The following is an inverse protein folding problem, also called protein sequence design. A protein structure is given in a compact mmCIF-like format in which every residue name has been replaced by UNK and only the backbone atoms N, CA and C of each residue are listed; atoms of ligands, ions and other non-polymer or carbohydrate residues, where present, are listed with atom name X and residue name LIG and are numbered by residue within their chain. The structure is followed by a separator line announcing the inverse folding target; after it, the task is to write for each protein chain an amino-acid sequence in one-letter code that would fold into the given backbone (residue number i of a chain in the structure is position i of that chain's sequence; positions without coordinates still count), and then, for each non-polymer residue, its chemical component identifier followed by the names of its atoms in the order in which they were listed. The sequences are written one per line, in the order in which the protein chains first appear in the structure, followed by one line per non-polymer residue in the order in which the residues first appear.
data_IF_680370731979
#
_entry.id   IF_680370731979
#
_cell.length_a   1.000
_cell.length_b   1.000
_cell.length_c   1.000
_cell.angle_alpha   90.00
_cell.angle_beta   90.00
_cell.angle_gamma   90.00
#
_symmetry.space_group_name_H-M   'P 1'
#
loop_
_entity.id
_entity.type
_entity.pdbx_description
1 polymer ?
#
# COMPACT_ATOMS: atom_id res chain seq x y z
N UNK A 1 -21.30 10.42 -18.48
CA UNK A 1 -20.32 10.02 -17.97
C UNK A 1 -19.77 11.54 -16.73
N UNK A 2 -20.64 12.65 -16.80
CA UNK A 2 -20.03 13.18 -16.01
C UNK A 2 -20.47 12.58 -14.08
N UNK A 3 -20.94 12.30 -13.69
CA UNK A 3 -21.05 11.98 -12.63
C UNK A 3 -19.87 10.72 -12.36
N UNK A 4 -19.41 9.83 -12.65
CA UNK A 4 -18.37 9.29 -13.11
C UNK A 4 -16.59 10.13 -13.08
N UNK A 5 -16.86 11.05 -13.69
CA UNK A 5 -15.78 11.92 -13.84
C UNK A 5 -15.67 12.75 -12.20
N UNK A 6 -16.52 13.48 -12.01
CA UNK A 6 -16.85 13.88 -10.61
C UNK A 6 -16.47 12.95 -9.57
N UNK A 7 -17.25 11.55 -9.56
CA UNK A 7 -16.56 10.94 -8.33
C UNK A 7 -15.09 10.45 -8.34
N UNK A 8 -14.54 10.45 -9.87
CA UNK A 8 -13.08 10.15 -9.79
C UNK A 8 -12.52 11.49 -9.28
N UNK A 9 -13.19 12.33 -9.78
CA UNK A 9 -11.47 14.06 -9.02
C UNK A 9 -11.78 13.65 -7.49
N UNK A 10 -13.11 13.66 -6.91
CA UNK A 10 -13.18 13.57 -5.58
C UNK A 10 -12.54 13.16 -4.31
N UNK A 11 -12.28 11.38 -5.66
CA UNK A 11 -11.48 10.11 -4.34
C UNK A 11 -9.99 10.88 -4.91
N UNK A 12 -9.34 11.33 -5.95
CA UNK A 12 -7.83 11.71 -6.29
C UNK A 12 -8.12 13.42 -5.36
N UNK A 13 -8.63 14.10 -4.89
CA UNK A 13 -8.63 15.16 -4.18
C UNK A 13 -8.85 14.88 -2.93
N UNK A 14 -9.16 13.79 -2.36
CA UNK A 14 -9.42 13.47 -0.84
C UNK A 14 -7.83 12.34 -0.50
N UNK A 15 -7.00 11.76 -1.60
CA UNK A 15 -6.18 11.36 -0.94
C UNK A 15 -5.46 12.66 -1.08
N UNK A 16 -4.92 13.76 -1.68
CA UNK A 16 -3.98 14.62 -1.11
C UNK A 16 -4.67 15.16 -0.66
N UNK A 17 -6.10 15.56 0.14
CA UNK A 17 -6.35 16.29 1.44
C UNK A 17 -5.53 15.31 2.34
N UNK A 18 -5.94 14.06 2.41
CA UNK A 18 -5.47 13.20 4.07
C UNK A 18 -3.75 13.60 4.03
N UNK A 19 -3.44 13.33 2.77
CA UNK A 19 -1.56 13.26 2.64
C UNK A 19 -1.05 14.49 3.17
N UNK A 20 -2.21 15.74 3.09
CA UNK A 20 -1.14 16.93 3.08
C UNK A 20 -1.62 17.61 4.40
N UNK A 21 -3.04 17.63 4.99
CA UNK A 21 -3.41 17.84 5.81
C UNK A 21 -4.31 17.02 6.80
N UNK A 22 -3.80 16.06 6.62
CA UNK A 22 -4.11 14.51 7.76
C UNK A 22 -5.99 14.56 7.77
N UNK A 23 -6.32 13.63 8.75
CA UNK A 23 -7.85 13.53 9.23
C UNK A 23 -8.36 14.55 9.59
N UNK A 24 -8.04 15.44 10.71
CA UNK A 24 -8.77 16.45 11.10
C UNK A 24 -9.12 17.71 10.07
N UNK A 25 -7.94 17.92 9.22
CA UNK A 25 -8.19 19.05 8.43
C UNK A 25 -8.99 18.99 7.17
N UNK A 26 -9.29 17.55 6.87
CA UNK A 26 -9.91 16.81 5.48
C UNK A 26 -11.20 17.10 5.60
N UNK A 27 -12.27 17.87 5.58
CA UNK A 27 -13.18 18.05 5.35
C UNK A 27 -14.18 17.89 3.79
N UNK A 28 -15.65 16.88 3.89
CA UNK A 28 -16.13 17.39 2.89
C UNK A 28 -15.71 18.21 1.76
N UNK A 29 -16.44 19.34 2.44
CA UNK A 29 -16.06 20.69 1.86
C UNK A 29 -14.83 21.48 1.24
N UNK A 30 -13.54 20.71 1.69
CA UNK A 30 -12.07 21.01 1.87
C UNK A 30 -11.94 20.18 -0.20
N UNK A 31 -12.30 18.99 0.34
CA UNK A 31 -12.71 18.05 -0.68
C UNK A 31 -13.00 18.16 -1.81
N UNK A 32 -14.52 18.68 -1.82
CA UNK A 32 -15.31 19.00 -3.07
C UNK A 32 -14.78 20.75 -3.52
N UNK A 33 -14.16 21.66 -3.10
CA UNK A 33 -13.43 22.69 -2.78
C UNK A 33 -12.31 22.10 -4.18
N UNK A 34 -11.59 21.06 -3.07
CA UNK A 34 -10.16 20.78 -4.20
C UNK A 34 -10.49 20.22 -5.77
N UNK A 35 -11.20 19.49 -5.70
CA UNK A 35 -12.09 18.59 -6.77
C UNK A 35 -13.14 19.55 -7.92
N UNK A 36 -13.08 20.85 -7.59
CA UNK A 36 -13.82 21.89 -8.42
C UNK A 36 -14.95 21.11 -8.54
N UNK A 37 -15.77 20.79 -7.67
CA UNK A 37 -17.39 20.30 -7.79
C UNK A 37 -18.06 20.73 -6.38
N UNK A 38 -19.44 20.62 -5.83
CA UNK A 38 -20.50 21.45 -5.16
C UNK A 38 -20.12 20.39 -4.13
N UNK A 39 -20.54 21.38 -2.75
CA UNK A 39 -20.66 19.89 -1.57
C UNK A 39 -21.87 18.92 -1.52
N UNK A 40 -22.69 19.84 -2.43
CA UNK A 40 -24.05 18.72 -2.77
C UNK A 40 -23.75 18.05 -3.41
N UNK A 41 -22.96 18.06 -4.50
CA UNK A 41 -22.36 16.78 -5.59
C UNK A 41 -21.50 16.10 -4.57
N UNK A 42 -20.69 16.38 -4.11
CA UNK A 42 -20.16 15.28 -3.13
C UNK A 42 -20.71 14.27 -2.01
N UNK A 43 -21.88 15.41 -1.56
CA UNK A 43 -22.50 14.23 -0.35
C UNK A 43 -23.28 13.45 -1.30
N UNK A 44 -23.86 13.61 -2.51
CA UNK A 44 -24.85 12.59 -3.46
C UNK A 44 -24.13 11.27 -3.82
N UNK A 45 -22.34 11.77 -4.14
CA UNK A 45 -21.70 10.57 -4.14
C UNK A 45 -21.17 9.76 -2.67
N UNK A 46 -20.82 10.34 -1.89
CA UNK A 46 -20.19 10.06 -0.66
C UNK A 46 -21.08 10.78 0.83
N UNK A 47 -22.30 9.70 1.43
CA UNK A 47 -22.89 10.29 2.07
C UNK A 47 -22.14 11.00 3.71
N UNK A 48 -21.25 10.34 3.75
CA UNK A 48 -20.27 10.82 4.85
C UNK A 48 -18.66 10.52 4.68
N UNK A 49 -18.09 11.66 5.64
CA UNK A 49 -16.56 11.79 5.08
C UNK A 49 -15.97 10.23 5.68
N UNK A 50 -16.83 9.69 6.19
CA UNK A 50 -15.82 7.86 6.48
C UNK A 50 -15.87 7.12 4.98
N UNK A 51 -17.29 7.59 4.25
CA UNK A 51 -17.86 7.18 2.56
C UNK A 51 -16.50 7.20 1.61
N UNK A 52 -16.09 8.87 1.94
CA UNK A 52 -15.36 9.48 0.85
C UNK A 52 -13.74 9.06 1.27
N UNK A 53 -13.48 8.97 1.97
CA UNK A 53 -11.57 8.76 2.16
C UNK A 53 -11.75 7.08 2.53
N UNK A 54 -12.31 6.28 2.82
CA UNK A 54 -12.08 4.84 2.62
C UNK A 54 -12.57 4.43 1.36
N UNK A 55 -12.67 5.07 0.78
CA UNK A 55 -13.25 4.65 -0.63
C UNK A 55 -12.21 5.26 -1.65
N UNK A 56 -11.84 6.20 -1.48
CA UNK A 56 -10.68 6.93 -1.70
C UNK A 56 -9.42 6.36 -1.46
N UNK A 57 -8.69 5.72 -0.66
CA UNK A 57 -7.34 4.69 -0.28
C UNK A 57 -7.83 3.74 -0.79
N UNK A 58 -9.25 2.97 -1.07
CA UNK A 58 -9.33 1.81 -1.61
C UNK A 58 -9.04 1.76 -3.23
N UNK A 59 -9.55 2.33 -3.92
CA UNK A 59 -9.74 3.43 -5.30
C UNK A 59 -8.11 3.41 -5.50
N UNK A 60 -7.12 4.12 -5.00
CA UNK A 60 -5.87 4.71 -5.56
C UNK A 60 -5.04 3.27 -5.36
N UNK A 61 -5.43 2.50 -4.36
CA UNK A 61 -5.16 0.76 -4.10
C UNK A 61 -5.39 -0.02 -4.86
N UNK A 62 -6.41 -0.17 -5.68
CA UNK A 62 -6.86 -1.22 -6.45
C UNK A 62 -6.44 -0.39 -7.90
N UNK A 63 -6.44 0.75 -7.88
CA UNK A 63 -5.14 1.53 -9.24
C UNK A 63 -3.91 1.34 -9.57
N UNK A 64 -3.38 1.40 -7.98
CA UNK A 64 -1.61 0.78 -8.20
C UNK A 64 -1.77 -0.63 -8.36
N UNK A 65 -2.49 -1.26 -7.56
CA UNK A 65 -2.21 -2.94 -8.31
C UNK A 65 -2.52 -3.30 -9.28
N UNK A 66 -3.34 -2.71 -10.13
CA UNK A 66 -3.15 -3.02 -11.51
C UNK A 66 -2.17 -2.32 -12.14
N UNK A 67 -1.57 -1.23 -12.19
CA UNK A 67 -0.50 -0.65 -12.93
C UNK A 67 0.70 -1.58 -12.11
N UNK A 68 0.68 -2.45 -11.21
CA UNK A 68 1.86 -3.62 -10.75
C UNK A 68 1.65 -4.85 -11.49
N UNK A 69 0.22 -5.47 -11.46
CA UNK A 69 -0.17 -6.40 -12.26
C UNK A 69 0.54 -6.30 -14.07
N UNK A 70 0.26 -4.89 -14.45
CA UNK A 70 0.85 -4.71 -15.80
C UNK A 70 2.09 -4.61 -15.95
N UNK A 71 3.03 -4.26 -14.91
CA UNK A 71 4.57 -4.28 -15.02
C UNK A 71 5.20 -6.07 -15.07
N UNK A 72 4.12 -6.75 -14.08
CA UNK A 72 4.60 -8.09 -14.20
C UNK A 72 4.83 -8.82 -15.59
N UNK A 73 3.30 -8.28 -15.98
CA UNK A 73 2.64 -9.00 -17.18
C UNK A 73 3.94 -8.57 -18.31
N UNK A 74 4.37 -7.32 -18.68
CA UNK A 74 5.26 -6.63 -18.93
C UNK A 74 6.28 -7.12 -19.54
N UNK A 75 7.02 -7.68 -18.30
CA UNK A 75 8.15 -8.58 -17.93
C UNK A 75 8.35 -9.75 -18.37
N UNK A 76 7.26 -10.47 -18.98
CA UNK A 76 7.01 -11.59 -19.24
C UNK A 76 8.01 -12.95 -18.21
N UNK A 77 8.89 -13.81 -19.01
CA UNK A 77 9.66 -14.62 -18.07
C UNK A 77 11.38 -14.05 -17.79
N UNK A 78 11.23 -12.37 -17.71
CA UNK A 78 12.44 -11.96 -16.95
C UNK A 78 12.23 -12.26 -15.53
N UNK A 79 13.22 -12.79 -14.84
CA UNK A 79 13.53 -12.82 -13.62
C UNK A 79 13.76 -11.47 -12.64
N UNK A 80 12.63 -10.46 -11.78
CA UNK A 80 13.03 -9.37 -11.46
C UNK A 80 13.85 -9.41 -9.94
N UNK A 81 14.87 -8.80 -9.58
CA UNK A 81 15.85 -8.73 -8.69
C UNK A 81 15.34 -9.25 -7.67
N UNK A 82 15.11 -9.55 -6.37
CA UNK A 82 15.16 -9.68 -5.18
C UNK A 82 15.40 -8.33 -4.97
N UNK A 83 16.26 -7.28 -4.88
CA UNK A 83 16.80 -5.67 -4.30
C UNK A 83 15.14 -5.19 -5.73
N UNK A 84 15.07 -5.45 -6.58
CA UNK A 84 14.27 -3.99 -7.21
C UNK A 84 13.12 -5.06 -6.53
N UNK A 85 12.66 -6.23 -6.04
CA UNK A 85 11.15 -6.30 -5.68
C UNK A 85 11.19 -5.52 -4.50
N UNK A 86 12.24 -5.35 -3.31
CA UNK A 86 11.96 -5.10 -2.35
C UNK A 86 12.01 -3.34 -2.30
N UNK A 87 12.68 -2.66 -3.36
CA UNK A 87 12.75 -1.16 -3.90
C UNK A 87 11.32 -1.16 -4.05
N UNK A 88 10.17 -2.12 -4.84
CA UNK A 88 8.66 -1.50 -5.51
C UNK A 88 8.41 -1.96 -3.51
N UNK A 89 7.98 -2.16 -3.10
CA UNK A 89 7.43 -2.58 -1.83
C UNK A 89 8.02 -1.37 -1.08
N UNK A 90 8.84 -0.88 -0.68
CA UNK A 90 9.33 0.24 -0.22
C UNK A 90 8.77 1.22 -0.94
N UNK A 91 9.11 1.66 -2.31
CA UNK A 91 8.21 3.00 -2.66
C UNK A 91 6.95 2.39 -2.71
N UNK A 92 6.18 1.59 -2.81
CA UNK A 92 4.73 1.79 -2.34
C UNK A 92 3.88 2.44 -1.14
N UNK A 93 5.15 1.94 0.25
CA UNK A 93 4.96 2.54 1.20
C UNK A 93 5.31 4.01 1.96
N UNK A 94 6.37 4.57 0.83
CA UNK A 94 7.04 5.66 0.67
C UNK A 94 6.07 7.50 0.25
N UNK A 95 5.12 7.10 -0.92
CA UNK A 95 3.85 8.07 -1.20
C UNK A 95 3.13 8.65 -1.07
N UNK A 96 2.32 9.13 -1.44
CA UNK A 96 1.46 10.25 -0.71
C UNK A 96 -0.11 9.25 -0.19
N UNK A 97 0.06 8.35 -1.67
CA UNK A 97 -1.31 7.26 -0.92
C UNK A 97 -1.12 6.10 0.77
N UNK A 98 0.55 6.29 0.57
CA UNK A 98 0.52 5.54 2.42
C UNK A 98 0.74 6.65 3.18
N UNK A 99 0.68 7.83 3.02
CA UNK A 99 0.55 9.20 3.86
C UNK A 99 -0.62 9.40 4.59
N UNK A 100 -1.66 9.37 3.09
CA UNK A 100 -3.23 9.35 3.24
C UNK A 100 -3.54 7.98 4.06
N UNK A 101 -3.06 6.73 3.82
CA UNK A 101 -3.21 5.59 4.65
C UNK A 101 -3.28 5.18 5.93
N UNK A 102 -1.71 6.43 5.66
CA UNK A 102 -1.01 6.29 7.93
C UNK A 102 -2.22 7.62 8.45
N UNK A 103 -2.88 8.57 7.87
CA UNK A 103 -3.63 9.98 8.63
C UNK A 103 -4.50 8.62 8.99
N UNK A 104 -5.96 7.87 8.11
CA UNK A 104 -6.46 7.25 8.38
C UNK A 104 -6.32 5.88 9.35
N UNK A 105 -5.01 5.10 9.72
CA UNK A 105 -5.08 4.76 10.40
C UNK A 105 -4.73 5.48 12.39
N UNK A 106 -4.09 6.35 11.90
CA UNK A 106 -4.37 7.31 13.23
C UNK A 106 -5.36 7.93 13.89
N UNK A 107 -5.83 8.41 12.81
CA UNK A 107 -7.39 8.23 12.91
C UNK A 107 -8.38 7.33 13.95
N UNK A 108 -8.16 6.03 12.92
CA UNK A 108 -9.16 5.21 13.36
C UNK A 108 -8.93 4.41 14.93
N UNK A 109 -7.53 4.91 15.64
CA UNK A 109 -7.18 4.36 16.59
C UNK A 109 -7.97 5.53 17.81
N UNK A 110 -9.31 6.24 17.61
CA UNK A 110 -9.84 7.20 18.57
C UNK A 110 -11.11 7.02 17.79
N UNK A 111 -11.32 6.32 16.70
CA UNK A 111 -12.55 6.82 16.33
C UNK A 111 -13.19 4.95 15.89
N UNK A 112 -13.89 4.61 16.65
CA UNK A 112 -14.27 3.07 16.93
C UNK A 112 -15.09 2.82 15.32
N UNK A 113 -16.33 3.69 14.85
CA UNK A 113 -17.06 3.55 13.89
C UNK A 113 -16.04 3.06 12.79
N UNK A 114 -15.06 4.53 12.17
CA UNK A 114 -13.63 4.50 11.15
C UNK A 114 -13.31 2.82 11.55
N UNK A 115 -12.92 2.68 12.77
CA UNK A 115 -11.74 1.83 12.40
C UNK A 115 -12.43 0.11 12.55
N UNK A 116 -13.58 0.30 12.53
CA UNK A 116 -14.33 -1.43 11.42
C UNK A 116 -13.67 -1.33 9.81
N UNK A 117 -14.04 0.19 9.30
CA UNK A 117 -13.84 0.15 7.85
C UNK A 117 -12.82 0.09 7.76
N UNK A 118 -11.91 0.81 8.29
CA UNK A 118 -10.18 0.48 8.34
C UNK A 118 -9.26 -0.31 8.24
N UNK A 119 -10.10 -1.50 9.34
CA UNK A 119 -9.51 -3.01 9.68
C UNK A 119 -9.97 -3.93 8.38
N UNK A 120 -11.20 -3.86 7.80
CA UNK A 120 -11.66 -4.01 6.61
C UNK A 120 -10.63 -3.50 5.41
N UNK A 121 -10.42 -2.61 5.36
CA UNK A 121 -9.64 -2.16 4.16
C UNK A 121 -8.45 -2.77 4.11
N UNK A 122 -7.60 -2.70 5.32
CA UNK A 122 -6.25 -2.98 5.44
C UNK A 122 -6.32 -4.39 5.25
N UNK A 123 -7.25 -5.28 5.77
CA UNK A 123 -6.88 -6.61 5.46
C UNK A 123 -7.33 -7.20 3.97
N UNK A 124 -7.88 -6.29 2.99
CA UNK A 124 -7.87 -6.48 1.28
C UNK A 124 -6.47 -5.89 0.85
N UNK A 125 -6.24 -4.78 1.21
CA UNK A 125 -5.17 -4.24 0.80
C UNK A 125 -3.78 -4.92 1.21
N UNK A 126 -3.62 -5.33 2.45
CA UNK A 126 -2.42 -6.24 2.86
C UNK A 126 -2.38 -7.71 2.24
N UNK A 127 -3.62 -8.01 1.87
CA UNK A 127 -3.48 -9.42 1.34
C UNK A 127 -3.56 -8.94 -0.32
N UNK A 128 -3.50 -8.15 -1.03
CA UNK A 128 -3.14 -7.76 -2.40
C UNK A 128 -1.58 -7.50 -2.48
N UNK A 129 -1.08 -6.52 -1.46
CA UNK A 129 0.44 -6.36 -1.26
C UNK A 129 1.16 -7.50 -1.47
N UNK A 130 0.63 -8.14 -0.41
CA UNK A 130 1.39 -9.54 0.16
C UNK A 130 1.28 -10.39 -1.31
N UNK A 131 0.35 -10.83 -2.24
CA UNK A 131 0.27 -11.36 -3.49
C UNK A 131 0.69 -11.02 -4.03
N UNK A 132 1.30 -9.51 -4.17
CA UNK A 132 2.04 -8.97 -5.58
C UNK A 132 3.46 -9.69 -5.13
N UNK A 133 3.85 -9.22 -3.61
CA UNK A 133 5.34 -9.42 -3.57
C UNK A 133 5.16 -10.83 -3.37
N UNK A 134 4.71 -11.94 -3.42
CA UNK A 134 4.85 -13.27 -3.61
C UNK A 134 5.41 -13.30 -4.92
N UNK A 135 4.14 -12.93 -6.04
CA UNK A 135 4.23 -13.07 -7.50
C UNK A 135 5.85 -12.19 -7.70
N UNK A 136 5.79 -11.03 -7.55
CA UNK A 136 7.43 -10.60 -8.31
C UNK A 136 8.76 -11.36 -7.59
N UNK A 137 8.06 -11.92 -6.70
CA UNK A 137 9.62 -12.79 -6.36
C UNK A 137 9.34 -14.26 -6.72
N UNK A 138 8.37 -14.47 -7.13
CA UNK A 138 8.46 -15.98 -7.84
C UNK A 138 8.22 -16.75 -7.05
N UNK A 139 7.95 -16.85 -5.51
CA UNK A 139 8.12 -17.47 -4.72
C UNK A 139 6.99 -18.79 -3.94
N UNK A 140 7.16 -19.72 -3.33
CA UNK A 140 6.22 -20.38 -3.44
C UNK A 140 5.79 -20.41 -1.86
N UNK A 141 4.70 -19.74 -1.39
CA UNK A 141 4.45 -19.25 0.15
C UNK A 141 3.45 -20.35 0.86
N UNK A 142 3.82 -21.66 0.57
CA UNK A 142 2.67 -22.54 0.96
C UNK A 142 3.94 -22.75 1.94
N UNK A 143 5.48 -22.81 1.51
CA UNK A 143 6.02 -23.20 2.07
C UNK A 143 6.58 -22.37 3.85
N UNK A 144 6.67 -22.84 4.71
CA UNK A 144 6.21 -22.18 5.61
C UNK A 144 7.42 -20.99 6.22
N UNK A 145 8.51 -21.18 5.78
CA UNK A 145 9.25 -19.88 5.65
C UNK A 145 9.33 -19.00 4.61
N UNK A 146 8.58 -19.16 3.81
CA UNK A 146 8.39 -18.13 2.94
C UNK A 146 7.75 -16.84 3.86
N UNK A 147 6.43 -17.32 4.12
CA UNK A 147 5.22 -16.42 4.41
C UNK A 147 6.31 -15.30 5.63
N UNK A 148 6.63 -15.42 6.87
CA UNK A 148 7.24 -14.55 7.50
C UNK A 148 8.59 -14.04 7.05
N UNK A 149 9.05 -13.98 5.91
CA UNK A 149 10.16 -13.40 5.08
C UNK A 149 9.11 -12.05 4.40
N UNK A 150 8.38 -12.61 3.65
CA UNK A 150 7.56 -11.77 3.01
C UNK A 150 6.61 -10.64 4.30
N UNK A 151 6.37 -11.19 4.90
CA UNK A 151 5.73 -10.02 6.35
C UNK A 151 6.85 -9.14 6.92
N UNK A 152 7.99 -9.39 7.22
CA UNK A 152 9.18 -8.86 7.40
C UNK A 152 9.33 -8.04 6.51
N UNK A 153 9.32 -8.67 5.41
CA UNK A 153 9.46 -7.01 3.93
C UNK A 153 8.52 -5.63 4.23
N UNK A 154 7.43 -6.33 4.01
CA UNK A 154 6.34 -5.69 3.53
C UNK A 154 6.15 -4.44 5.04
N UNK A 155 6.75 -5.34 6.94
CA UNK A 155 6.74 -4.57 8.07
C UNK A 155 8.06 -3.31 8.19
N UNK A 156 9.06 -3.99 7.49
CA UNK A 156 10.43 -2.88 7.21
C UNK A 156 9.96 -1.81 6.16
N UNK A 157 9.02 -2.26 5.18
CA UNK A 157 9.19 -1.22 3.55
C UNK A 157 8.02 0.16 4.85
N UNK A 158 6.60 -0.86 5.77
CA UNK A 158 5.78 0.44 6.77
C UNK A 158 6.78 1.04 7.36
N UNK A 159 8.05 0.62 8.29
CA UNK A 159 8.50 1.37 9.21
C UNK A 159 9.88 2.43 8.07
N UNK A 160 10.01 2.19 7.07
CA UNK A 160 11.08 3.13 6.44
C UNK A 160 10.71 4.37 6.04
N UNK A 161 8.82 3.90 5.42
CA UNK A 161 7.56 4.59 4.76
C UNK A 161 7.68 5.82 5.99
N UNK A 162 7.23 5.73 7.27
CA UNK A 162 6.83 6.21 8.30
C UNK A 162 8.20 6.95 8.63
N UNK A 163 9.29 6.69 8.43
CA UNK A 163 10.43 7.58 9.01
C UNK A 163 10.59 8.68 7.15
N UNK A 164 9.91 8.20 6.46
CA UNK A 164 9.97 8.99 5.33
C UNK A 164 9.07 10.59 5.42
N UNK A 165 7.53 10.44 6.18
CA UNK A 165 7.55 11.44 6.50
C UNK A 165 8.09 12.72 7.07
N UNK A 166 9.21 12.66 7.51
CA UNK A 166 9.78 13.51 8.45
C UNK A 166 10.86 14.36 7.57
N UNK A 167 10.70 14.09 6.17
CA UNK A 167 11.66 14.21 4.91
C UNK A 167 12.20 13.38 4.14
N UNK A 168 12.65 14.04 2.86
CA UNK A 168 13.38 12.72 2.32
C UNK A 168 14.78 11.66 2.68
N UNK A 169 14.53 10.42 3.28
CA UNK A 169 14.96 9.60 3.69
C UNK A 169 16.54 8.60 2.95
N UNK A 170 16.22 9.01 1.15
CA UNK A 170 16.56 8.03 0.41
C UNK A 170 17.97 7.74 0.32
N UNK A 171 18.84 8.87 1.26
CA UNK A 171 20.35 8.04 1.37
C UNK A 171 20.60 6.96 2.64
N UNK A 172 19.14 7.06 3.70
CA UNK A 172 19.84 6.30 4.42
C UNK A 172 19.06 5.05 4.87
N UNK A 173 17.61 5.02 4.04
CA UNK A 173 17.09 3.99 3.55
C UNK A 173 17.81 2.92 1.98
N UNK A 174 18.45 3.64 1.07
CA UNK A 174 19.09 2.24 0.40
C UNK A 174 19.75 1.23 0.49
N UNK A 175 21.12 1.53 1.14
CA UNK A 175 21.85 0.57 1.92
C UNK A 175 20.88 -0.11 2.62
N UNK A 176 19.74 0.21 3.66
CA UNK A 176 18.75 -0.70 4.50
C UNK A 176 18.30 -2.10 3.68
N UNK A 177 17.84 -1.20 2.29
CA UNK A 177 17.24 -1.74 1.21
C UNK A 177 17.96 -2.98 0.64
N UNK A 178 19.35 -2.42 0.19
CA UNK A 178 20.49 -3.50 -0.34
C UNK A 178 20.88 -4.79 0.40
N UNK A 179 20.95 -4.23 1.64
CA UNK A 179 21.34 -5.56 2.82
C UNK A 179 20.39 -6.01 3.14
N UNK A 180 18.74 -5.92 2.67
CA UNK A 180 18.20 -6.59 3.71
C UNK A 180 17.88 -7.29 2.18
N UNK A 181 17.59 -6.75 0.91
CA UNK A 181 17.64 -7.73 -0.24
C UNK A 181 18.62 -8.85 -0.32
N UNK A 182 19.73 -8.72 0.02
CA UNK A 182 20.72 -9.87 0.21
C UNK A 182 20.40 -11.06 0.86
N UNK A 183 19.75 -10.57 2.49
CA UNK A 183 19.88 -11.17 3.38
C UNK A 183 17.97 -12.24 2.98
N UNK A 184 17.17 -11.74 2.39
CA UNK A 184 16.19 -12.08 1.88
C UNK A 184 16.19 -12.94 1.01
N UNK A 185 16.80 -12.78 -0.14
CA UNK A 185 17.19 -13.67 -1.18
C UNK A 185 18.20 -14.29 -0.78
N UNK A 186 19.03 -14.52 0.06
CA UNK A 186 19.61 -15.83 0.91
C UNK A 186 18.84 -17.09 1.82
N UNK A 187 17.76 -16.25 2.46
CA UNK A 187 16.44 -16.56 3.09
C UNK A 187 15.32 -17.28 2.12
N UNK A 188 15.30 -16.90 1.19
CA UNK A 188 13.92 -17.42 0.23
C UNK A 188 14.82 -18.74 -0.38
N UNK A 189 16.22 -18.46 -0.62
CA UNK A 189 17.00 -19.87 -1.28
C UNK A 189 17.09 -21.13 -0.22
N UNK A 190 17.42 -20.95 0.96
CA UNK A 190 17.38 -22.20 2.08
C UNK A 190 16.12 -22.56 2.30
N UNK A 191 14.70 -21.31 2.19
CA UNK A 191 13.08 -22.37 1.92
C UNK A 191 13.13 -23.10 1.12
N UNK A 192 13.24 -22.48 0.01
CA UNK A 192 13.04 -23.69 -1.62
C UNK A 192 13.76 -24.74 -1.20
N UNK A 193 15.21 -24.81 -0.69
CA UNK A 193 15.52 -25.91 -0.56
C UNK A 193 15.52 -26.94 0.88
N UNK A 194 14.74 -26.62 1.76
CA UNK A 194 14.24 -27.04 2.49
C UNK A 194 12.84 -27.65 2.38
N UNK A 195 12.42 -27.16 1.50
CA UNK A 195 10.36 -27.71 0.63
C UNK A 195 11.25 -28.93 0.02
N UNK A 196 11.93 -29.01 -0.73
CA UNK A 196 12.34 -30.25 -1.78
C UNK A 196 13.18 -31.00 -1.11
N UNK A 197 13.22 -30.96 0.13
CA UNK A 197 13.91 -32.43 0.95
C UNK A 197 13.73 -32.16 2.57
N UNK A 198 12.53 -32.53 3.08
CA UNK A 198 12.10 -32.86 4.39
C UNK A 198 12.75 -33.40 4.98
N UNK A 199 13.45 -33.01 6.24
CA UNK A 199 14.61 -33.78 7.06
C UNK A 199 13.21 -35.16 7.36
N UNK A 200 14.04 -36.31 7.03
CA UNK A 200 14.06 -37.90 7.23
C UNK A 200 12.54 -38.31 8.88
N UNK A 201 11.63 -37.53 8.78
CA UNK A 201 10.96 -38.35 9.96
C UNK A 201 11.46 -39.47 10.20
#
# INVERSE_FOLDING_TARGET
DRSRATRLALLEAAVGCLAEVGWSGSTVTVVAERAGVSRGAAQHHFPTREDLFVAAVEHMTEARALEIHRYIEAQGDETISTQRVVEMVVDMHTGELFHAALALWVASAAEPQLRKRVVTLETRVGRQVYGATVQLLGVDDQNPGVRPLIQATIDMARGLGLANLLGDDRRRRSPIIAQWSELLDGALRRAADHGRNPPDA
#
